data_IF_028189045806
#
_entry.id   IF_028189045806
#
_cell.length_a   1.000
_cell.length_b   1.000
_cell.length_c   1.000
_cell.angle_alpha   90.00
_cell.angle_beta   90.00
_cell.angle_gamma   90.00
#
_symmetry.space_group_name_H-M   'P 1'
#
loop_
_entity.id
_entity.type
_entity.pdbx_description
1 polymer ?
#
# COMPACT_ATOMS: atom_id res chain seq x y z
N UNK A 1 23.14 53.23 -18.35
CA UNK A 1 21.92 53.34 -18.48
C UNK A 1 21.85 51.94 -19.00
N UNK A 2 21.82 51.04 -17.90
CA UNK A 2 21.75 50.87 -16.40
C UNK A 2 20.00 50.69 -16.75
N UNK A 3 19.50 49.54 -16.02
CA UNK A 3 18.45 49.31 -15.27
C UNK A 3 17.14 49.13 -15.97
N UNK A 4 17.08 47.34 -16.12
CA UNK A 4 15.71 47.43 -15.24
C UNK A 4 15.99 45.90 -14.60
N UNK A 5 17.15 45.80 -13.73
CA UNK A 5 17.11 44.56 -13.09
C UNK A 5 16.15 44.98 -11.69
N UNK A 6 14.90 44.56 -11.64
CA UNK A 6 14.22 44.42 -10.89
C UNK A 6 13.89 43.43 -10.02
N UNK A 7 14.50 43.22 -9.10
CA UNK A 7 14.80 41.66 -8.26
C UNK A 7 13.39 41.52 -7.66
N UNK A 8 12.91 40.46 -8.00
CA UNK A 8 11.56 39.45 -6.78
C UNK A 8 12.68 38.69 -6.07
N UNK A 9 13.67 39.32 -4.84
CA UNK A 9 13.72 38.46 -3.74
C UNK A 9 12.55 38.33 -3.00
N UNK A 10 12.67 36.77 -3.08
CA UNK A 10 11.14 36.26 -2.49
C UNK A 10 11.30 34.97 -2.06
N UNK A 11 12.54 34.35 -1.23
CA UNK A 11 12.25 33.40 -0.38
C UNK A 11 12.36 32.50 -0.81
N UNK A 12 13.30 31.47 -1.68
CA UNK A 12 12.97 29.94 -2.60
C UNK A 12 13.73 28.82 -1.19
N UNK A 13 12.53 29.21 -0.01
CA UNK A 13 12.66 28.36 1.17
C UNK A 13 11.47 27.26 1.62
N UNK A 14 10.64 26.97 0.63
CA UNK A 14 9.69 25.91 0.58
C UNK A 14 10.10 25.09 0.52
N UNK A 15 9.04 24.05 1.74
CA UNK A 15 9.89 22.68 1.66
C UNK A 15 8.38 21.53 0.38
N UNK A 16 8.47 22.27 -0.43
CA UNK A 16 7.32 21.68 -1.14
C UNK A 16 7.38 22.26 -2.62
N UNK A 17 7.62 21.96 -3.95
CA UNK A 17 7.38 22.91 -5.10
C UNK A 17 5.67 22.38 -5.30
N UNK A 18 4.92 23.94 -4.47
CA UNK A 18 3.98 23.94 -3.66
C UNK A 18 2.52 23.87 -5.12
N UNK A 19 2.74 23.39 -6.25
CA UNK A 19 2.14 23.15 -7.41
C UNK A 19 1.49 22.01 -7.01
N UNK A 20 2.26 20.61 -6.37
CA UNK A 20 1.16 19.52 -6.70
C UNK A 20 0.38 19.42 -5.42
N UNK A 21 0.91 19.33 -4.31
CA UNK A 21 0.20 19.56 -2.87
C UNK A 21 -1.06 20.23 -2.61
N UNK A 22 -1.19 21.43 -3.04
CA UNK A 22 -2.47 22.56 -3.34
C UNK A 22 -3.11 22.53 -4.35
N UNK A 23 -2.83 21.57 -5.05
CA UNK A 23 -4.25 21.15 -6.25
C UNK A 23 -5.18 19.76 -5.74
N UNK A 24 -3.57 18.97 -5.18
CA UNK A 24 -4.69 18.17 -4.43
C UNK A 24 -5.52 18.24 -3.31
N UNK A 25 -5.23 19.17 -2.99
CA UNK A 25 -6.24 19.40 -1.09
C UNK A 25 -7.76 20.33 -1.88
N UNK A 26 -7.93 20.71 -3.06
CA UNK A 26 -8.67 21.82 -3.71
C UNK A 26 -10.51 21.20 -4.14
N UNK A 27 -10.06 19.63 -3.76
CA UNK A 27 -10.99 19.19 -4.35
C UNK A 27 -10.81 18.16 -5.55
N UNK A 28 -9.54 18.71 -6.59
CA UNK A 28 -9.50 18.35 -7.58
C UNK A 28 -9.19 16.80 -7.58
N UNK A 29 -10.08 16.18 -8.54
CA UNK A 29 -10.07 14.90 -8.85
C UNK A 29 -9.01 14.98 -10.15
N UNK A 30 -8.15 14.20 -10.15
CA UNK A 30 -7.03 13.94 -10.96
C UNK A 30 -7.53 13.23 -12.28
N UNK A 31 -7.83 13.91 -13.07
CA UNK A 31 -8.53 13.02 -14.46
C UNK A 31 -7.29 12.63 -15.28
N UNK A 32 -7.18 11.18 -15.90
CA UNK A 32 -6.10 11.14 -16.28
C UNK A 32 -6.93 10.83 -17.60
N UNK A 33 -5.67 11.19 -18.54
CA UNK A 33 -6.14 10.57 -20.12
C UNK A 33 -5.08 9.54 -20.42
N UNK A 34 -5.98 8.84 -21.58
CA UNK A 34 -5.67 7.89 -21.85
C UNK A 34 -4.24 7.10 -21.94
N UNK A 35 -3.70 6.21 -21.27
CA UNK A 35 -2.77 5.51 -21.06
C UNK A 35 -1.86 6.14 -19.65
N UNK A 36 -1.86 7.58 -19.45
CA UNK A 36 -1.98 7.78 -18.11
C UNK A 36 -2.05 6.98 -16.73
N UNK A 37 -0.89 7.32 -15.61
CA UNK A 37 -0.96 6.37 -14.41
C UNK A 37 -1.41 7.19 -13.15
N UNK A 38 -1.89 7.40 -12.39
CA UNK A 38 -2.13 7.83 -11.09
C UNK A 38 -1.18 8.55 -10.50
N UNK A 39 0.26 7.81 -10.65
CA UNK A 39 1.26 7.43 -9.70
C UNK A 39 2.68 8.06 -10.47
N UNK A 40 1.96 7.95 -12.01
CA UNK A 40 3.47 8.49 -13.17
C UNK A 40 4.25 9.50 -12.75
N UNK A 41 5.35 9.77 -13.51
CA UNK A 41 6.59 11.00 -13.54
C UNK A 41 5.43 12.11 -14.63
N UNK A 42 4.71 11.37 -15.46
CA UNK A 42 4.88 12.25 -16.73
C UNK A 42 3.01 12.88 -16.26
N UNK A 43 2.12 12.79 -15.05
CA UNK A 43 1.23 13.34 -15.08
C UNK A 43 1.57 15.18 -14.50
N UNK A 44 0.85 15.94 -15.29
CA UNK A 44 0.90 16.92 -15.21
C UNK A 44 1.27 17.87 -13.32
N UNK A 45 0.94 17.00 -12.72
CA UNK A 45 1.62 17.50 -11.38
C UNK A 45 1.98 16.38 -10.45
N UNK A 46 3.02 15.43 -11.25
CA UNK A 46 3.88 14.79 -10.71
C UNK A 46 4.79 15.39 -9.77
N UNK A 47 5.15 14.65 -8.79
CA UNK A 47 6.54 14.83 -8.13
C UNK A 47 7.44 14.67 -8.75
N UNK A 48 8.16 16.09 -8.34
CA UNK A 48 9.20 16.69 -8.95
C UNK A 48 10.18 17.02 -8.38
N UNK A 49 10.38 16.55 -6.56
CA UNK A 49 10.75 17.05 -5.47
C UNK A 49 12.34 16.05 -5.32
N UNK A 50 13.67 16.56 -6.03
CA UNK A 50 14.51 15.45 -6.24
C UNK A 50 14.95 15.02 -4.53
N UNK A 51 15.80 13.64 -5.04
CA UNK A 51 16.03 12.64 -4.30
C UNK A 51 17.24 13.45 -3.35
N UNK A 52 17.63 14.39 -3.61
CA UNK A 52 19.09 15.15 -2.84
C UNK A 52 18.73 15.96 -1.73
N UNK A 53 17.32 16.87 -2.53
CA UNK A 53 16.63 17.93 -1.50
C UNK A 53 15.90 17.49 -0.66
N UNK A 54 15.13 15.97 -1.21
CA UNK A 54 14.45 15.24 0.05
C UNK A 54 15.42 14.87 1.36
N UNK A 55 16.68 14.32 0.63
CA UNK A 55 18.27 13.74 1.91
C UNK A 55 18.26 14.94 2.56
N UNK A 56 18.77 16.12 1.90
CA UNK A 56 18.63 17.44 2.52
C UNK A 56 18.04 18.03 3.67
N UNK A 57 16.41 17.70 3.27
CA UNK A 57 15.37 18.45 4.05
C UNK A 57 15.20 16.95 5.25
N UNK A 58 15.81 16.04 5.43
CA UNK A 58 15.24 14.76 6.08
C UNK A 58 15.96 15.21 7.25
N UNK A 59 14.99 16.05 8.29
CA UNK A 59 15.22 15.65 9.82
C UNK A 59 13.85 15.53 10.40
N UNK A 60 13.68 15.38 12.04
CA UNK A 60 12.70 14.96 12.82
C UNK A 60 11.74 16.31 12.62
N UNK A 61 12.54 17.43 12.86
CA UNK A 61 11.13 18.50 12.43
C UNK A 61 10.65 19.35 11.53
N UNK A 62 11.93 18.95 9.93
CA UNK A 62 11.17 19.11 8.98
C UNK A 62 9.64 17.38 8.92
N UNK A 63 10.13 16.40 9.45
CA UNK A 63 9.08 15.55 8.94
C UNK A 63 8.16 15.89 9.57
N UNK A 64 8.65 16.13 11.21
CA UNK A 64 7.21 16.33 11.66
C UNK A 64 6.07 17.42 11.32
N UNK A 65 6.80 18.42 10.67
CA UNK A 65 6.34 19.39 10.15
C UNK A 65 5.12 19.13 8.83
N UNK A 66 6.18 18.28 8.07
CA UNK A 66 5.45 17.99 6.99
C UNK A 66 4.13 16.87 7.03
N UNK A 67 4.72 16.18 8.34
CA UNK A 67 3.21 15.10 8.40
C UNK A 67 2.03 16.25 8.87
N UNK A 68 2.21 17.26 9.97
CA UNK A 68 1.43 17.97 10.66
C UNK A 68 0.37 19.31 9.36
N UNK A 69 1.24 19.34 8.33
CA UNK A 69 0.39 20.46 7.39
C UNK A 69 -0.16 19.17 6.91
N UNK A 70 0.13 17.47 6.58
CA UNK A 70 -0.93 16.95 5.74
C UNK A 70 -1.96 16.43 6.56
N UNK A 71 -1.96 16.38 7.75
CA UNK A 71 -2.69 15.56 8.89
C UNK A 71 -3.72 16.57 8.59
N UNK A 72 -3.83 18.21 8.76
CA UNK A 72 -4.64 19.10 8.55
C UNK A 72 -5.54 19.03 7.11
N UNK A 73 -4.70 18.54 6.42
CA UNK A 73 -5.36 18.04 4.79
C UNK A 73 -6.79 18.18 5.00
N UNK A 74 -7.72 18.52 4.25
CA UNK A 74 -9.44 17.87 3.84
C UNK A 74 -9.23 17.00 3.35
N UNK A 75 -9.96 15.77 3.36
CA UNK A 75 -10.47 14.73 1.99
C UNK A 75 -11.20 15.79 1.54
N UNK A 76 -10.87 15.27 0.39
CA UNK A 76 -12.01 15.83 -1.10
C UNK A 76 -13.70 15.57 -0.91
N UNK A 77 -14.28 16.20 -0.54
CA UNK A 77 -16.07 16.16 -0.41
C UNK A 77 -16.83 15.34 -0.92
N UNK A 78 -15.91 15.23 -2.70
CA UNK A 78 -16.92 15.01 -3.96
C UNK A 78 -16.59 13.43 -4.15
N UNK A 79 -16.38 12.65 -2.68
CA UNK A 79 -15.90 11.37 -2.75
C UNK A 79 -17.27 10.68 -2.36
N UNK A 80 -18.28 9.97 -3.00
CA UNK A 80 -19.52 9.00 -2.33
C UNK A 80 -19.51 8.30 -1.35
N UNK A 81 -19.45 7.53 -0.37
CA UNK A 81 -19.71 6.63 0.56
C UNK A 81 -20.91 5.71 0.39
N UNK A 82 -21.65 5.91 0.39
CA UNK A 82 -23.17 5.55 -0.17
C UNK A 82 -23.25 3.88 0.35
N UNK A 83 -22.51 3.32 -0.46
CA UNK A 83 -22.51 1.71 -0.23
C UNK A 83 -22.14 1.49 1.40
N UNK A 84 -21.37 2.41 1.77
CA UNK A 84 -20.68 1.97 3.20
C UNK A 84 -21.55 2.37 3.85
N UNK A 85 -22.26 3.59 4.47
CA UNK A 85 -23.68 3.36 5.07
C UNK A 85 -24.75 2.76 4.74
N UNK A 86 -25.16 1.88 3.35
CA UNK A 86 -26.40 1.05 3.35
C UNK A 86 -26.15 -0.18 3.91
N UNK A 87 -24.78 -0.63 4.48
CA UNK A 87 -24.04 -2.24 4.81
C UNK A 87 -23.22 -1.97 6.04
N UNK A 88 -23.70 -1.18 7.15
CA UNK A 88 -23.16 -0.56 8.26
C UNK A 88 -22.34 -2.38 9.14
N UNK A 89 -23.27 -3.37 8.82
CA UNK A 89 -23.14 -4.68 9.84
C UNK A 89 -21.79 -5.03 8.82
N UNK A 90 -21.39 -5.17 8.15
CA UNK A 90 -20.55 -5.31 6.79
C UNK A 90 -19.13 -4.76 7.08
N UNK A 91 -19.02 -3.86 7.73
CA UNK A 91 -17.97 -2.81 8.31
C UNK A 91 -17.59 -3.71 9.56
N UNK A 92 -16.02 -3.81 9.59
CA UNK A 92 -15.26 -4.18 10.67
C UNK A 92 -15.05 -2.80 11.79
N UNK A 93 -15.05 -1.84 10.95
CA UNK A 93 -14.51 -0.52 11.42
C UNK A 93 -15.67 0.48 11.14
N UNK A 94 -16.73 1.43 11.96
CA UNK A 94 -17.50 2.31 11.61
C UNK A 94 -16.83 3.35 11.09
N UNK A 95 -15.88 3.58 11.09
CA UNK A 95 -15.20 4.77 10.79
C UNK A 95 -14.46 4.80 9.35
N UNK A 96 -14.15 3.89 8.85
CA UNK A 96 -13.39 3.48 7.69
C UNK A 96 -14.19 3.02 6.83
N UNK A 97 -14.12 4.13 6.11
CA UNK A 97 -15.35 4.93 4.52
C UNK A 97 -14.89 3.90 3.04
N UNK A 98 -15.53 3.48 2.51
CA UNK A 98 -15.15 3.04 1.01
C UNK A 98 -15.80 3.67 0.23
N UNK A 99 -14.18 4.46 -0.95
CA UNK A 99 -15.33 5.51 -2.02
C UNK A 99 -15.96 4.45 -3.13
N UNK A 100 -17.09 5.07 -3.23
CA UNK A 100 -17.57 4.17 -4.49
C UNK A 100 -17.05 3.95 -5.61
N UNK A 101 -16.36 4.76 -6.42
CA UNK A 101 -15.28 4.77 -7.57
C UNK A 101 -14.26 4.01 -7.01
N UNK A 102 -13.69 3.77 -5.93
CA UNK A 102 -12.42 2.54 -5.72
C UNK A 102 -12.63 1.77 -5.42
N UNK A 103 -14.09 1.26 -4.52
CA UNK A 103 -14.69 0.26 -3.67
C UNK A 103 -14.21 -1.09 -4.74
N UNK A 104 -14.06 -2.26 -4.35
CA UNK A 104 -13.88 -4.03 -5.34
C UNK A 104 -15.28 -4.22 -5.07
N UNK A 105 -16.14 -4.19 -5.86
CA UNK A 105 -17.17 -5.08 -6.33
C UNK A 105 -17.36 -6.35 -6.21
N UNK A 106 -17.59 -7.33 -5.37
CA UNK A 106 -17.93 -8.33 -4.94
C UNK A 106 -19.42 -8.68 -4.26
N UNK A 107 -19.93 -9.59 -5.06
CA UNK A 107 -21.44 -10.41 -5.08
C UNK A 107 -21.18 -10.54 -3.43
N UNK A 108 -22.37 -10.61 -2.28
CA UNK A 108 -22.67 -10.66 -1.42
C UNK A 108 -23.81 -11.87 -1.71
N UNK A 109 -23.89 -12.85 -0.24
CA UNK A 109 -24.98 -13.62 -0.57
C UNK A 109 -26.34 -13.54 -0.32
N UNK A 110 -26.22 -12.00 0.19
CA UNK A 110 -27.26 -11.24 0.48
C UNK A 110 -27.84 -10.79 -1.05
N UNK A 111 -27.39 -10.67 -2.23
CA UNK A 111 -26.96 -10.18 -3.75
C UNK A 111 -27.12 -8.99 -4.00
N UNK A 112 -26.32 -8.18 -3.02
CA UNK A 112 -25.67 -6.35 -3.00
C UNK A 112 -24.65 -7.05 -3.24
N UNK A 113 -23.71 -5.94 -3.72
CA UNK A 113 -22.05 -5.71 -4.26
C UNK A 113 -21.29 -5.26 -3.45
N UNK A 114 -21.78 -5.08 -1.93
CA UNK A 114 -20.93 -4.21 -1.23
C UNK A 114 -19.72 -5.04 -0.35
N UNK A 115 -18.41 -4.47 -1.03
CA UNK A 115 -17.61 -4.84 0.31
C UNK A 115 -16.22 -4.01 0.43
N UNK A 116 -15.73 -4.24 2.16
CA UNK A 116 -15.22 -2.88 2.21
C UNK A 116 -14.09 -3.05 1.70
N UNK A 117 -13.79 -2.96 0.82
CA UNK A 117 -12.03 -2.96 0.02
C UNK A 117 -12.20 -2.14 -0.96
N UNK A 118 -10.90 -1.40 -1.49
CA UNK A 118 -10.65 -0.62 -2.23
C UNK A 118 -9.54 -1.13 -2.98
N UNK A 119 -10.06 -0.48 -4.61
CA UNK A 119 -8.73 -1.16 -5.93
C UNK A 119 -7.75 0.51 -5.49
N UNK A 120 -6.47 -0.33 -5.34
CA UNK A 120 -5.36 1.04 -5.57
C UNK A 120 -4.67 0.59 -6.40
N UNK A 121 -4.04 1.35 -7.50
CA UNK A 121 -2.91 1.28 -8.11
C UNK A 121 -1.80 1.75 -7.84
N UNK A 122 -0.75 1.15 -8.39
CA UNK A 122 0.87 1.11 -8.32
C UNK A 122 1.27 1.74 -8.87
N UNK A 123 2.53 1.73 -9.24
CA UNK A 123 3.51 3.05 -10.04
C UNK A 123 3.78 2.12 -11.41
N UNK A 124 3.08 2.54 -12.57
CA UNK A 124 2.64 2.23 -13.79
C UNK A 124 1.69 0.72 -13.62
N UNK A 125 1.03 0.35 -12.35
CA UNK A 125 0.20 -0.88 -12.37
C UNK A 125 -1.09 -0.65 -11.84
N UNK A 126 -2.06 -0.11 -13.16
CA UNK A 126 -3.67 -0.31 -12.57
C UNK A 126 -4.42 -1.34 -11.68
N UNK A 127 -5.12 -0.48 -10.68
CA UNK A 127 -5.36 -2.06 -9.91
C UNK A 127 -4.48 -2.91 -9.30
N UNK A 128 -2.97 -2.32 -9.19
CA UNK A 128 -1.76 -3.22 -9.13
C UNK A 128 -1.99 -3.84 -7.53
N UNK A 129 -3.27 -3.27 -6.81
CA UNK A 129 -3.57 -3.77 -5.49
C UNK A 129 -5.18 -3.89 -4.65
N UNK A 130 -5.77 -5.25 -4.13
CA UNK A 130 -6.90 -5.12 -3.57
C UNK A 130 -6.69 -4.68 -2.03
N UNK A 131 -6.88 -3.60 -0.98
CA UNK A 131 -6.61 -3.50 0.01
C UNK A 131 -8.37 -3.70 0.96
N UNK A 132 -8.04 -4.41 1.48
CA UNK A 132 -8.89 -4.79 2.67
C UNK A 132 -8.92 -4.99 4.24
N UNK A 133 -9.93 -4.56 4.99
CA UNK A 133 -9.66 -5.37 6.04
C UNK A 133 -9.45 -6.73 6.65
N UNK A 134 -9.41 -6.99 7.66
CA UNK A 134 -9.44 -8.64 8.08
C UNK A 134 -10.77 -8.79 8.25
N UNK A 135 -11.28 -10.05 7.01
CA UNK A 135 -12.48 -10.32 7.01
C UNK A 135 -12.92 -10.55 8.89
N UNK A 136 -14.59 -10.11 8.76
CA UNK A 136 -15.25 -10.59 9.83
C UNK A 136 -16.18 -11.51 9.93
N UNK A 137 -16.48 -12.67 10.28
CA UNK A 137 -17.02 -13.72 10.01
C UNK A 137 -18.58 -13.88 9.26
N UNK A 138 -19.17 -12.88 8.78
CA UNK A 138 -20.11 -12.57 8.11
C UNK A 138 -19.71 -12.45 6.46
N UNK A 139 -18.12 -11.70 7.01
CA UNK A 139 -17.19 -11.32 5.31
C UNK A 139 -16.87 -12.30 4.91
N UNK A 140 -16.54 -13.90 5.49
CA UNK A 140 -14.72 -14.35 5.14
C UNK A 140 -15.53 -14.79 3.82
N UNK A 141 -16.66 -15.59 3.47
CA UNK A 141 -16.92 -16.00 2.46
C UNK A 141 -16.89 -15.23 1.09
N UNK A 142 -17.40 -14.21 1.25
CA UNK A 142 -17.32 -13.38 0.19
C UNK A 142 -15.94 -12.61 0.08
N UNK A 143 -15.09 -12.62 0.91
CA UNK A 143 -13.57 -11.98 0.60
C UNK A 143 -13.06 -13.08 -0.07
N UNK A 144 -12.77 -14.95 0.52
CA UNK A 144 -12.12 -15.77 -0.52
C UNK A 144 -13.14 -15.69 -1.73
N UNK A 145 -14.01 -15.67 -2.51
CA UNK A 145 -14.88 -15.41 -3.23
C UNK A 145 -14.16 -14.59 -4.22
N UNK A 146 -14.10 -13.14 -3.53
CA UNK A 146 -13.33 -11.93 -4.24
C UNK A 146 -12.22 -12.49 -4.49
N UNK A 147 -11.46 -12.71 -3.71
CA UNK A 147 -9.78 -12.95 -4.29
C UNK A 147 -9.86 -14.55 -5.52
N UNK A 148 -10.58 -15.05 -5.30
CA UNK A 148 -11.02 -15.74 -6.90
C UNK A 148 -11.31 -15.31 -7.69
N UNK A 149 -12.51 -14.81 -7.55
CA UNK A 149 -12.85 -14.17 -8.40
C UNK A 149 -11.71 -13.02 -9.53
N UNK A 150 -11.11 -12.42 -8.62
CA UNK A 150 -10.60 -11.54 -8.99
C UNK A 150 -8.91 -12.07 -10.00
N UNK A 151 -8.91 -12.89 -9.50
CA UNK A 151 -7.63 -13.99 -10.26
C UNK A 151 -6.47 -13.15 -9.38
N UNK A 152 -6.48 -12.70 -7.88
CA UNK A 152 -5.66 -12.10 -7.09
C UNK A 152 -4.74 -13.67 -6.12
N UNK A 153 -3.76 -13.58 -7.14
CA UNK A 153 -2.95 -14.82 -6.47
C UNK A 153 -2.08 -14.75 -5.54
N UNK A 154 -1.22 -13.66 -4.93
CA UNK A 154 -0.84 -13.52 -4.15
C UNK A 154 -1.85 -12.62 -2.44
N UNK A 155 -1.86 -13.05 -1.38
CA UNK A 155 -2.37 -12.34 -0.15
C UNK A 155 -1.46 -11.99 0.81
N UNK A 156 -1.73 -10.75 0.99
CA UNK A 156 -0.71 -10.49 1.78
C UNK A 156 -1.45 -9.97 3.27
N UNK A 157 -1.11 -11.02 4.46
CA UNK A 157 -1.71 -10.26 5.71
C UNK A 157 -0.22 -9.22 6.08
N UNK A 158 -0.40 -8.09 7.23
CA UNK A 158 0.02 -7.40 8.28
C UNK A 158 -0.49 -7.46 9.83
N UNK A 159 -1.87 -8.34 9.75
CA UNK A 159 -2.34 -8.92 10.79
C UNK A 159 -2.50 -10.30 11.50
N UNK A 160 -2.87 -10.40 12.54
CA UNK A 160 -3.20 -12.03 12.73
C UNK A 160 -4.29 -12.23 11.74
N UNK A 161 -4.11 -13.75 11.82
CA UNK A 161 -4.73 -14.56 10.83
C UNK A 161 -6.30 -14.84 11.23
N UNK A 162 -6.69 -14.72 12.45
CA UNK A 162 -7.89 -14.47 13.39
C UNK A 162 -8.09 -13.54 13.51
N UNK A 163 -9.57 -13.37 13.69
CA UNK A 163 -10.57 -12.55 14.33
C UNK A 163 -10.46 -11.64 16.11
N UNK A 164 -11.27 -11.21 16.42
CA UNK A 164 -11.00 -10.68 17.75
C UNK A 164 -11.68 -12.18 18.63
N UNK A 165 -11.87 -13.25 18.23
CA UNK A 165 -12.39 -14.24 18.71
C UNK A 165 -11.83 -15.52 18.55
N UNK A 166 -11.19 -15.45 17.70
CA UNK A 166 -9.92 -16.31 17.26
C UNK A 166 -10.77 -17.01 16.19
N UNK A 167 -11.37 -16.56 15.76
CA UNK A 167 -11.97 -17.04 14.41
C UNK A 167 -11.20 -16.76 13.31
N UNK A 168 -10.33 -17.88 12.28
CA UNK A 168 -9.58 -18.22 11.14
C UNK A 168 -10.52 -17.40 9.89
N UNK A 169 -10.41 -16.56 9.87
CA UNK A 169 -9.92 -16.19 7.60
C UNK A 169 -9.59 -17.20 7.03
N UNK A 170 -8.18 -17.11 7.43
CA UNK A 170 -7.21 -18.50 6.33
C UNK A 170 -7.01 -19.74 7.35
N UNK A 171 -6.91 -20.82 6.76
CA UNK A 171 -6.37 -22.16 7.72
C UNK A 171 -5.20 -21.82 8.14
N UNK A 172 -5.28 -22.12 9.72
CA UNK A 172 -3.62 -21.94 10.01
C UNK A 172 -2.96 -23.37 10.35
N UNK A 173 -3.13 -24.36 10.13
CA UNK A 173 -3.02 -25.36 10.12
C UNK A 173 -3.09 -26.55 9.30
N UNK A 174 -2.33 -27.60 8.44
CA UNK A 174 -2.39 -28.44 7.20
C UNK A 174 -3.35 -29.66 8.00
N UNK A 175 -3.99 -29.94 6.85
CA UNK A 175 -4.71 -30.84 7.40
C UNK A 175 -6.33 -30.52 7.71
N UNK A 176 -6.54 -29.18 8.20
CA UNK A 176 -7.52 -28.49 8.81
C UNK A 176 -7.99 -27.42 7.92
N UNK A 177 -8.73 -27.80 6.76
CA UNK A 177 -8.66 -26.72 6.02
C UNK A 177 -10.51 -25.89 6.42
N UNK A 178 -9.72 -24.55 6.17
CA UNK A 178 -11.27 -23.33 6.43
C UNK A 178 -12.42 -23.67 5.63
N UNK A 179 -13.61 -24.52 5.95
CA UNK A 179 -14.82 -24.93 4.82
C UNK A 179 -15.73 -23.34 5.48
N UNK A 180 -15.82 -23.38 4.13
CA UNK A 180 -17.07 -21.57 4.24
C UNK A 180 -17.98 -22.28 3.37
N UNK A 181 -19.21 -21.25 3.27
CA UNK A 181 -20.44 -21.50 2.81
C UNK A 181 -20.27 -22.22 1.18
N UNK A 182 -19.39 -21.20 0.21
CA UNK A 182 -19.18 -22.14 -1.47
C UNK A 182 -17.90 -22.39 -1.15
N UNK A 183 -17.06 -22.54 -0.56
CA UNK A 183 -15.71 -22.52 -0.83
C UNK A 183 -14.75 -23.66 0.44
N UNK A 184 -13.48 -24.00 -0.05
CA UNK A 184 -12.94 -25.08 0.92
C UNK A 184 -11.47 -24.30 0.87
N UNK A 185 -10.59 -24.16 1.82
CA UNK A 185 -9.04 -22.87 1.60
C UNK A 185 -8.40 -24.43 2.54
N UNK A 186 -7.27 -24.75 1.61
CA UNK A 186 -6.31 -25.73 2.95
C UNK A 186 -4.89 -25.12 2.67
N UNK A 187 -3.96 -25.34 3.39
CA UNK A 187 -2.64 -25.01 3.42
C UNK A 187 -2.17 -26.02 2.63
N UNK A 188 -1.52 -25.97 1.49
CA UNK A 188 -0.54 -27.54 0.64
C UNK A 188 0.64 -27.13 1.33
N UNK A 189 1.33 -26.43 1.46
CA UNK A 189 2.58 -25.98 2.36
C UNK A 189 2.81 -25.13 3.07
N UNK A 190 3.84 -24.46 4.15
CA UNK A 190 3.86 -23.74 4.99
C UNK A 190 5.47 -23.72 4.73
N UNK A 191 6.13 -22.21 4.58
CA UNK A 191 7.53 -22.06 5.54
C UNK A 191 7.71 -20.76 6.02
N UNK A 192 8.71 -20.56 6.94
CA UNK A 192 9.12 -19.84 7.66
C UNK A 192 10.22 -18.52 6.84
N UNK A 193 9.98 -17.89 6.31
CA UNK A 193 10.57 -16.90 5.40
C UNK A 193 11.67 -15.97 6.27
N UNK A 194 11.50 -15.21 7.27
CA UNK A 194 12.69 -14.63 8.01
C UNK A 194 11.51 -14.61 9.42
N UNK A 195 12.05 -13.92 10.18
CA UNK A 195 11.42 -13.85 11.88
C UNK A 195 10.20 -12.84 11.41
N UNK A 196 9.27 -13.51 12.13
CA UNK A 196 7.84 -12.97 12.03
C UNK A 196 7.73 -12.54 10.71
N UNK A 197 7.72 -13.43 9.61
CA UNK A 197 7.28 -13.41 8.46
C UNK A 197 6.99 -15.15 7.80
N UNK A 198 6.13 -15.60 7.51
CA UNK A 198 5.65 -16.95 7.19
C UNK A 198 5.31 -16.63 5.25
N UNK A 199 5.05 -17.71 5.08
CA UNK A 199 4.61 -18.10 4.01
C UNK A 199 3.95 -19.19 3.50
N UNK A 200 2.75 -19.11 2.88
CA UNK A 200 1.89 -20.55 2.62
C UNK A 200 1.35 -20.31 1.46
N UNK A 201 1.33 -21.66 0.70
CA UNK A 201 0.91 -22.29 -0.36
C UNK A 201 -0.87 -22.59 -0.04
N UNK A 202 -2.01 -21.95 -0.77
CA UNK A 202 -3.04 -22.19 -0.24
C UNK A 202 -4.02 -22.75 -1.64
N UNK A 203 -4.63 -23.66 -1.20
CA UNK A 203 -5.40 -24.26 -2.59
C UNK A 203 -6.99 -24.10 -2.10
N UNK A 204 -7.76 -22.86 -2.71
CA UNK A 204 -9.03 -22.38 -2.78
C UNK A 204 -9.61 -23.49 -4.06
N UNK A 205 -10.89 -23.90 -3.17
CA UNK A 205 -11.48 -24.86 -3.95
C UNK A 205 -13.17 -24.36 -4.07
N UNK A 206 -13.56 -23.33 -4.69
CA UNK A 206 -14.91 -23.06 -4.85
C UNK A 206 -15.90 -24.17 -5.17
N UNK A 207 -16.96 -24.49 -4.58
CA UNK A 207 -18.36 -25.18 -5.17
C UNK A 207 -18.37 -25.27 -6.29
N UNK A 208 -18.27 -26.62 -7.39
CA UNK A 208 -18.61 -26.49 -8.53
C UNK A 208 -17.14 -25.46 -9.60
N UNK A 209 -16.74 -25.17 -9.22
CA UNK A 209 -15.68 -24.85 -10.21
C UNK A 209 -14.04 -25.07 -9.71
N UNK A 210 -13.02 -25.19 -10.62
CA UNK A 210 -11.37 -25.51 -10.10
C UNK A 210 -10.82 -24.89 -9.21
N UNK A 211 -10.33 -25.72 -8.44
CA UNK A 211 -8.96 -24.97 -7.36
C UNK A 211 -8.03 -24.05 -8.37
N UNK A 212 -8.04 -23.43 -7.50
CA UNK A 212 -6.89 -21.93 -7.63
C UNK A 212 -5.93 -22.29 -6.53
N UNK A 213 -4.26 -21.90 -6.80
CA UNK A 213 -3.08 -21.70 -5.81
C UNK A 213 -3.41 -20.67 -5.52
N UNK A 214 -3.46 -19.80 -4.49
CA UNK A 214 -3.17 -18.52 -3.91
C UNK A 214 -1.73 -18.65 -3.19
N UNK A 215 -1.08 -17.95 -3.24
CA UNK A 215 0.62 -17.48 -2.36
C UNK A 215 -0.13 -17.01 -0.88
N UNK A 216 0.01 -17.37 0.63
CA UNK A 216 -0.37 -16.42 1.47
C UNK A 216 1.67 -15.47 1.74
N UNK A 217 1.27 -14.93 2.54
CA UNK A 217 2.38 -13.85 3.04
C UNK A 217 1.95 -13.18 4.25
N UNK A 218 2.23 -13.91 4.84
CA UNK A 218 1.77 -13.56 6.68
C UNK A 218 2.69 -12.54 7.09
N UNK A 219 3.05 -11.62 7.63
CA UNK A 219 4.01 -10.59 8.17
C UNK A 219 3.55 -9.91 9.38
N UNK A 220 3.28 -10.47 10.29
CA UNK A 220 3.47 -9.87 11.87
C UNK A 220 4.57 -9.25 12.45
N UNK A 221 5.75 -8.87 11.69
CA UNK A 221 6.74 -8.08 12.25
C UNK A 221 6.20 -6.68 12.47
N UNK A 222 5.16 -6.17 12.21
CA UNK A 222 4.46 -4.97 12.62
C UNK A 222 4.45 -4.54 13.72
N UNK A 223 4.30 -5.57 14.90
CA UNK A 223 3.69 -5.62 16.89
C UNK A 223 2.63 -4.44 16.99
N UNK A 224 2.37 -4.11 18.31
CA UNK A 224 1.18 -3.73 18.54
C UNK A 224 1.52 -1.97 18.42
N UNK A 225 3.12 -1.70 18.68
CA UNK A 225 3.46 -0.33 18.60
C UNK A 225 3.21 0.61 17.60
N UNK A 226 2.78 0.29 16.47
CA UNK A 226 2.12 0.74 15.20
C UNK A 226 2.98 0.88 14.12
N UNK A 227 4.36 0.66 14.15
CA UNK A 227 5.74 0.90 13.36
C UNK A 227 6.10 -1.12 13.02
N UNK A 228 6.73 -0.95 12.46
CA UNK A 228 7.41 -2.56 12.42
C UNK A 228 8.78 -2.14 12.99
N UNK A 229 8.41 -3.39 13.71
CA UNK A 229 9.83 -3.66 14.81
C UNK A 229 11.18 -3.74 14.54
N UNK A 230 10.97 -4.18 12.80
CA UNK A 230 12.68 -4.05 12.38
C UNK A 230 12.12 -4.08 10.32
N UNK A 231 12.30 -2.42 10.49
CA UNK A 231 12.03 -1.52 9.42
C UNK A 231 12.21 -2.45 7.71
N UNK A 232 13.47 -2.86 7.74
CA UNK A 232 13.85 -3.13 6.81
C UNK A 232 13.80 -4.41 6.55
N UNK A 233 12.62 -5.06 7.40
CA UNK A 233 11.71 -6.58 6.86
C UNK A 233 10.66 -5.94 5.81
N UNK A 234 10.19 -4.96 6.09
CA UNK A 234 9.35 -4.45 4.91
C UNK A 234 9.64 -4.01 3.26
N UNK A 235 10.75 -3.87 3.13
CA UNK A 235 11.49 -3.41 1.80
C UNK A 235 11.38 -4.56 1.38
N UNK A 236 11.70 -5.69 2.37
CA UNK A 236 12.01 -7.16 2.02
C UNK A 236 10.87 -7.85 1.45
N UNK A 237 9.52 -7.73 2.33
CA UNK A 237 8.30 -7.45 2.25
C UNK A 237 8.22 -7.39 0.64
N UNK A 238 8.34 -6.31 0.06
CA UNK A 238 8.11 -5.14 -0.88
C UNK A 238 8.33 -5.93 -1.89
N UNK A 239 9.41 -6.11 -1.81
CA UNK A 239 10.22 -7.22 -2.70
C UNK A 239 9.39 -8.40 -3.16
N UNK A 240 9.61 -9.31 -1.86
CA UNK A 240 8.61 -10.69 -2.17
C UNK A 240 7.27 -10.79 -2.66
N UNK A 241 6.37 -9.55 -2.10
CA UNK A 241 5.44 -9.42 -3.07
C UNK A 241 5.12 -9.38 -4.23
N UNK A 242 6.03 -8.90 -4.83
CA UNK A 242 6.23 -8.22 -6.30
C UNK A 242 6.73 -9.24 -7.28
N UNK A 243 7.90 -9.72 -6.73
CA UNK A 243 8.32 -11.41 -7.36
C UNK A 243 7.37 -12.24 -7.43
N UNK A 244 6.31 -12.65 -6.18
CA UNK A 244 5.85 -13.38 -6.27
C UNK A 244 4.09 -13.19 -6.94
N UNK A 245 3.92 -12.11 -7.24
CA UNK A 245 3.02 -11.45 -8.12
C UNK A 245 3.85 -11.91 -9.88
N UNK A 246 4.31 -11.54 -10.31
CA UNK A 246 5.21 -12.05 -11.43
C UNK A 246 5.24 -13.57 -11.44
N UNK A 247 5.63 -14.08 -10.60
CA UNK A 247 5.81 -15.92 -10.50
C UNK A 247 4.31 -16.59 -11.25
N UNK A 248 3.37 -15.80 -9.70
CA UNK A 248 2.44 -16.81 -9.89
C UNK A 248 1.34 -16.39 -11.03
N UNK A 249 1.71 -14.84 -11.71
CA UNK A 249 1.00 -14.96 -12.71
C UNK A 249 1.65 -15.70 -13.91
N UNK A 250 2.59 -15.61 -14.07
CA UNK A 250 3.24 -16.21 -15.21
C UNK A 250 3.35 -17.87 -15.29
N UNK A 251 3.00 -18.26 -14.13
CA UNK A 251 2.56 -19.71 -14.06
C UNK A 251 1.05 -20.09 -14.28
N UNK A 252 0.30 -18.97 -13.87
CA UNK A 252 -1.25 -19.02 -14.27
C UNK A 252 -1.53 -18.63 -15.53
N UNK A 253 -0.39 -18.13 -16.27
CA UNK A 253 -0.95 -17.52 -17.62
C UNK A 253 -0.33 -19.33 -18.38
N UNK A 254 0.48 -19.77 -18.32
CA UNK A 254 1.65 -20.75 -18.30
C UNK A 254 0.29 -22.32 -18.58
N UNK A 255 -0.33 -22.24 -17.30
CA UNK A 255 -1.43 -22.89 -17.25
C UNK A 255 -2.82 -23.02 -17.98
N UNK A 256 -2.30 -21.69 -18.90
CA UNK A 256 -4.22 -21.19 -19.47
C UNK A 256 -5.46 -21.05 -18.50
N UNK A 257 -5.14 -20.67 -17.45
CA UNK A 257 -5.98 -20.18 -16.08
C UNK A 257 -5.83 -18.87 -16.49
N UNK A 258 -5.62 -18.26 -16.57
CA UNK A 258 -5.44 -16.07 -17.27
C UNK A 258 -4.64 -15.94 -18.12
N UNK A 259 -5.20 -14.84 -18.96
CA UNK A 259 -4.77 -14.09 -19.70
C UNK A 259 -3.62 -13.42 -19.67
N UNK A 260 -2.50 -13.35 -20.64
CA UNK A 260 -1.53 -12.50 -20.87
C UNK A 260 -1.77 -10.62 -20.34
N UNK A 261 -3.10 -10.74 -20.49
CA UNK A 261 -2.93 -9.18 -20.33
C UNK A 261 -4.01 -8.92 -19.13
N UNK A 262 -4.39 -10.18 -18.52
CA UNK A 262 -5.35 -10.39 -17.84
C UNK A 262 -4.54 -9.38 -15.95
N UNK A 263 -5.16 -8.39 -15.31
CA UNK A 263 -4.23 -8.16 -14.49
C UNK A 263 -4.72 -8.70 -13.25
N UNK A 264 -3.62 -9.46 -12.56
CA UNK A 264 -3.65 -10.02 -11.27
C UNK A 264 -3.27 -9.64 -9.69
N UNK A 265 -4.44 -9.22 -9.25
CA UNK A 265 -3.80 -7.89 -7.74
C UNK A 265 -3.21 -8.59 -6.99
N UNK A 266 -2.47 -7.61 -6.05
CA UNK A 266 -2.18 -8.29 -4.93
C UNK A 266 -3.36 -7.92 -3.87
N UNK A 267 -3.69 -9.13 -2.95
CA UNK A 267 -4.25 -8.56 -2.00
C UNK A 267 -3.59 -8.16 -0.53
N UNK A 268 -3.62 -7.00 -0.43
CA UNK A 268 -3.46 -6.51 1.28
C UNK A 268 -3.89 -6.36 2.36
N UNK A 269 -4.06 -7.41 3.42
CA UNK A 269 -5.29 -7.14 4.43
C UNK A 269 -4.01 -6.75 5.70
N UNK A 270 -5.05 -5.93 6.19
CA UNK A 270 -4.79 -5.66 7.85
C UNK A 270 -5.72 -5.63 8.76
N UNK A 271 -5.42 -4.97 9.94
CA UNK A 271 -6.60 -4.97 10.84
C UNK A 271 -7.68 -3.91 10.74
N UNK A 272 -7.23 -2.70 10.11
CA UNK A 272 -7.87 -1.51 9.95
C UNK A 272 -8.46 -1.64 8.23
N UNK A 273 -8.00 -2.44 7.11
CA UNK A 273 -7.46 -2.23 5.98
C UNK A 273 -7.29 -0.77 4.97
N UNK A 274 -6.27 -0.41 6.38
CA UNK A 274 -5.94 1.51 5.70
C UNK A 274 -4.19 1.24 5.77
N UNK A 275 -4.10 1.30 7.37
CA UNK A 275 -2.83 1.75 8.19
C UNK A 275 -1.83 1.26 7.28
N UNK A 276 -1.32 0.08 7.63
CA UNK A 276 -0.37 -0.91 7.65
C UNK A 276 -0.61 -1.26 5.80
N UNK A 277 -1.91 -1.64 5.20
CA UNK A 277 -1.70 -2.10 3.84
C UNK A 277 -1.31 -0.50 3.03
N UNK A 278 -2.00 0.48 3.64
CA UNK A 278 -1.74 1.45 2.63
C UNK A 278 -0.12 1.70 2.58
N UNK A 279 0.70 1.64 3.67
CA UNK A 279 2.05 1.90 4.09
C UNK A 279 2.52 0.93 3.37
N UNK A 280 2.48 -0.25 3.39
CA UNK A 280 3.27 -1.15 2.43
C UNK A 280 3.11 -1.05 0.91
N UNK A 281 1.49 -0.40 0.23
CA UNK A 281 1.08 0.34 -0.90
C UNK A 281 2.00 1.33 -1.19
N UNK A 282 1.70 2.08 -0.24
CA UNK A 282 2.76 3.54 -1.08
C UNK A 282 4.38 3.36 -0.37
N UNK A 283 4.94 2.60 0.00
CA UNK A 283 6.33 2.11 -0.33
C UNK A 283 6.55 1.72 -1.15
N UNK A 284 6.03 0.43 -1.77
CA UNK A 284 5.99 0.40 -3.39
C UNK A 284 5.89 0.79 -4.35
N UNK A 285 5.24 1.92 -4.28
CA UNK A 285 4.97 2.86 -5.18
C UNK A 285 6.42 3.81 -4.70
N UNK A 286 6.54 4.39 -4.33
CA UNK A 286 8.05 5.24 -3.84
C UNK A 286 9.13 4.37 -4.20
N UNK A 287 9.18 3.09 -4.04
CA UNK A 287 10.28 2.25 -4.60
C UNK A 287 10.88 2.15 -6.19
N UNK A 288 9.42 1.87 -7.04
CA UNK A 288 9.42 1.80 -8.23
C UNK A 288 9.44 3.12 -9.06
N UNK A 289 9.04 3.91 -8.24
CA UNK A 289 8.87 5.50 -8.97
C UNK A 289 10.56 6.06 -8.55
N UNK A 290 11.26 5.78 -7.74
CA UNK A 290 12.13 6.28 -7.36
C UNK A 290 13.45 5.66 -8.70
N UNK A 291 13.38 4.36 -8.62
CA UNK A 291 14.04 3.46 -9.51
C UNK A 291 13.99 4.46 -11.08
N UNK A 292 12.81 4.15 -11.68
CA UNK A 292 12.06 5.00 -12.77
C UNK A 292 12.77 6.22 -12.98
N UNK A 293 12.37 7.03 -12.15
CA UNK A 293 13.29 8.38 -12.45
C UNK A 293 14.99 8.69 -12.01
N UNK A 294 15.32 7.46 -11.39
CA UNK A 294 16.80 7.71 -11.58
C UNK A 294 17.42 6.85 -12.56
N UNK A 295 16.58 5.84 -13.19
CA UNK A 295 17.06 5.19 -14.74
C UNK A 295 16.69 6.24 -16.24
N UNK A 296 15.53 7.70 -15.71
CA UNK A 296 15.46 8.92 -16.41
C UNK A 296 15.92 9.71 -16.32
N UNK A 297 17.62 9.71 -15.51
CA UNK A 297 18.71 10.51 -15.31
C UNK A 297 18.16 11.25 -13.74
N UNK A 298 17.29 11.61 -13.24
CA UNK A 298 16.70 12.44 -12.16
C UNK A 298 15.82 11.54 -11.07
N UNK A 299 16.83 11.46 -9.85
CA UNK A 299 15.86 10.68 -8.95
C UNK A 299 15.09 11.60 -8.39
N UNK A 300 13.58 11.26 -8.25
CA UNK A 300 12.75 11.71 -7.39
C UNK A 300 11.59 11.10 -6.29
N UNK A 301 12.00 11.88 -4.98
CA UNK A 301 10.81 11.11 -3.98
C UNK A 301 10.27 12.06 -3.42
N UNK A 302 8.65 12.23 -3.17
CA UNK A 302 8.01 12.69 -2.35
C UNK A 302 6.82 11.54 -1.80
N UNK A 303 6.74 11.91 -0.81
CA UNK A 303 6.15 10.97 0.41
C UNK A 303 4.42 11.75 0.27
N UNK A 304 4.33 12.87 0.39
CA UNK A 304 3.23 13.47 0.48
C UNK A 304 2.26 13.76 -0.43
N UNK A 305 3.21 14.00 -2.05
CA UNK A 305 2.63 13.50 -2.87
C UNK A 305 1.72 12.25 -3.63
N UNK A 306 2.41 10.97 -2.77
CA UNK A 306 2.51 9.67 -3.18
C UNK A 306 1.44 9.03 -2.12
N UNK A 307 1.03 9.67 -0.95
CA UNK A 307 0.08 9.10 0.22
C UNK A 307 -1.37 10.40 -0.16
N UNK A 308 -1.41 11.36 -0.80
CA UNK A 308 -1.57 12.26 -1.01
C UNK A 308 -3.00 11.69 -2.44
N UNK A 309 -2.37 10.96 -3.29
CA UNK A 309 -3.27 10.72 -4.67
C UNK A 309 -3.73 9.64 -4.13
N UNK A 310 -2.96 8.02 -3.00
CA UNK A 310 -3.49 6.96 -2.34
C UNK A 310 -4.26 7.39 -1.39
N UNK A 311 -5.15 8.44 -0.78
CA UNK A 311 -5.83 9.04 -0.45
C UNK A 311 -7.06 9.19 -1.16
N UNK A 312 -6.87 9.59 -2.22
CA UNK A 312 -8.00 9.48 -3.75
C UNK A 312 -8.67 8.53 -3.83
N UNK A 313 -7.49 7.47 -3.45
CA UNK A 313 -8.54 5.72 -3.30
C UNK A 313 -9.14 5.21 -1.85
N UNK A 314 -8.39 5.57 -1.10
CA UNK A 314 -8.82 5.21 -0.04
C UNK A 314 -8.23 5.86 0.86
N UNK A 315 -9.31 7.06 1.57
CA UNK A 315 -8.84 8.19 2.42
C UNK A 315 -8.55 8.05 3.81
N UNK A 316 -8.32 6.75 4.66
CA UNK A 316 -7.57 6.52 5.84
C UNK A 316 -5.89 6.39 5.81
N UNK A 317 -5.67 6.13 4.68
CA UNK A 317 -4.33 5.81 4.13
C UNK A 317 -3.18 6.54 4.84
N UNK A 318 -2.18 6.11 5.70
CA UNK A 318 -0.84 6.70 6.05
C UNK A 318 -1.60 7.75 7.00
N UNK A 319 -2.32 8.17 7.98
CA UNK A 319 -3.34 9.40 8.93
C UNK A 319 -1.99 8.91 9.95
N UNK A 320 -1.00 7.92 10.28
CA UNK A 320 -0.18 8.18 11.74
C UNK A 320 1.39 8.94 11.12
N UNK A 321 1.50 9.68 12.24
CA UNK A 321 3.17 10.53 12.26
C UNK A 321 4.07 9.21 11.89
N UNK A 322 3.92 8.14 13.30
CA UNK A 322 4.70 6.65 12.67
C UNK A 322 5.39 6.62 11.40
N UNK A 323 3.67 6.34 10.56
CA UNK A 323 3.63 5.49 9.53
C UNK A 323 4.79 6.44 8.07
N UNK A 324 4.13 7.65 8.16
CA UNK A 324 5.03 8.97 7.34
C UNK A 324 6.47 8.80 7.71
N UNK A 325 6.89 9.31 9.60
CA UNK A 325 8.23 8.44 9.82
C UNK A 325 9.25 7.67 8.81
N UNK A 326 8.07 6.49 9.08
CA UNK A 326 8.52 5.29 8.98
C UNK A 326 9.04 4.92 6.95
N UNK A 327 7.93 5.68 5.86
CA UNK A 327 8.17 5.89 4.86
C UNK A 327 9.61 6.50 4.58
N UNK A 328 9.69 7.75 5.16
CA UNK A 328 10.88 8.79 5.22
C UNK A 328 12.32 8.20 5.18
N UNK A 329 12.04 6.90 6.22
CA UNK A 329 13.50 6.18 6.25
C UNK A 329 13.49 5.09 5.67
N UNK A 330 12.53 4.55 5.00
CA UNK A 330 12.11 3.06 4.62
C UNK A 330 12.67 3.56 2.58
N UNK A 331 12.67 4.75 2.14
CA UNK A 331 13.01 5.46 0.69
C UNK A 331 14.24 5.35 1.13
N UNK A 332 14.60 6.15 2.03
CA UNK A 332 16.16 6.24 2.11
C UNK A 332 17.22 5.15 2.10
N UNK A 333 17.19 4.41 3.00
CA UNK A 333 17.51 3.05 3.45
C UNK A 333 17.40 2.42 2.22
N UNK A 334 16.20 2.66 1.24
CA UNK A 334 16.06 1.59 -0.06
C UNK A 334 16.62 2.01 -1.26
N UNK A 335 17.15 3.89 -1.20
CA UNK A 335 17.97 4.48 -2.37
C UNK A 335 19.41 3.83 -2.18
N UNK A 336 19.70 3.87 -0.76
CA UNK A 336 21.14 3.52 0.03
C UNK A 336 21.62 2.05 -0.67
N UNK A 337 20.60 1.15 -0.34
CA UNK A 337 20.69 -0.55 -1.30
C UNK A 337 20.79 -0.83 -2.32
N UNK A 338 19.69 -0.16 -2.99
CA UNK A 338 19.89 -0.04 -5.01
C UNK A 338 21.01 1.12 -4.78
N UNK A 339 21.90 1.67 -4.29
CA UNK A 339 22.89 2.84 -4.75
C UNK A 339 22.37 3.97 -5.84
N UNK A 340 21.23 4.42 -5.57
CA UNK A 340 20.52 5.66 -6.27
C UNK A 340 20.83 7.11 -5.54
N UNK A 341 21.35 6.94 -4.90
CA UNK A 341 22.29 8.08 -3.96
C UNK A 341 23.70 8.01 -4.28
N UNK A 342 24.42 9.25 -4.66
CA UNK A 342 25.68 9.51 -4.82
C UNK A 342 26.52 9.38 -3.96
N UNK A 343 27.33 8.71 -3.80
CA UNK A 343 28.75 8.69 -2.33
C UNK A 343 28.88 9.98 -1.88
N UNK A 344 28.93 11.20 -2.64
CA UNK A 344 29.44 12.58 -1.86
C UNK A 344 27.67 13.10 -1.03
N UNK A 345 26.65 12.63 -1.00
CA UNK A 345 25.07 12.55 -0.85
C UNK A 345 25.01 11.92 0.67
N UNK A 346 25.73 10.24 0.25
CA UNK A 346 25.58 9.96 1.49
C UNK A 346 26.66 10.36 3.14
N UNK A 347 27.62 10.89 2.55
CA UNK A 347 28.08 11.83 3.82
C UNK A 347 27.48 13.22 4.23
N UNK A 348 26.54 13.65 3.80
CA UNK A 348 25.72 14.55 3.77
C UNK A 348 24.08 14.07 4.74
N UNK A 349 23.77 13.11 4.64
CA UNK A 349 22.83 11.80 5.35
C UNK A 349 23.00 12.22 6.75
N UNK A 350 22.35 13.30 7.37
CA UNK A 350 22.31 13.42 8.95
C UNK A 350 20.94 12.90 9.38
N UNK A 351 20.62 11.83 10.53
CA UNK A 351 19.72 10.99 11.26
C UNK A 351 20.31 11.64 12.75
N UNK A 352 20.62 13.03 13.20
CA UNK A 352 20.62 13.06 14.62
C UNK A 352 19.32 13.52 14.76
N UNK A 353 18.64 12.83 15.99
CA UNK A 353 17.42 13.02 16.51
C UNK A 353 16.53 12.11 15.89
N UNK A 354 16.58 11.43 15.27
CA UNK A 354 16.04 10.12 15.11
C UNK A 354 16.37 9.16 16.33
N UNK A 355 15.30 8.73 16.79
CA UNK A 355 15.57 7.53 17.77
C UNK A 355 15.29 6.09 17.55
N UNK A 356 16.60 5.46 17.49
CA UNK A 356 16.62 3.91 17.49
C UNK A 356 16.39 3.45 18.62
N UNK A 357 14.87 3.35 18.93
CA UNK A 357 14.28 1.92 20.47
C UNK A 357 14.92 1.21 20.06
N UNK A 358 16.20 0.16 20.74
CA UNK A 358 16.40 -1.20 20.70
C UNK A 358 15.21 -1.55 21.90
N UNK A 359 14.33 -2.24 20.99
CA UNK A 359 13.32 -2.71 21.90
C UNK A 359 14.42 -4.23 23.10
N UNK A 360 14.57 -3.82 24.34
CA UNK A 360 15.21 -4.69 24.98
C UNK A 360 14.89 -5.80 25.60
N UNK A 361 13.53 -6.36 24.70
CA UNK A 361 12.64 -7.48 25.07
C UNK A 361 12.77 -8.54 23.95
N UNK A 362 13.78 -8.70 23.44
CA UNK A 362 14.09 -9.82 22.69
C UNK A 362 15.59 -10.78 23.30
N UNK A 363 15.39 -11.15 24.09
CA UNK A 363 16.63 -11.84 24.94
C UNK A 363 15.64 -13.06 25.43
#
# INVERSE_FOLDING_TARGET
>A
MDDLLSKSSGSSTGLHTYNSAADLTSGHVISLEKNEYLFDLNTKNSCTRPLESFIKLLSTSNVAKEFSNFATLALSRLRTVDAFFDHPTLNKIGEIQVYEGTRVRATHKQGHNYMNASWIDGYRDVRKFIVAPSPIADTVDQFWRCIYERNSFVLVTLSELTDEHGKPFVPVKTGEPLVLEEMSIEIDNIRKVRQGCHSAVLKVTPKGHPAKTVLLISYIGWGPMGYPQRPSDVLDLVADMNHMKVIMKQKNVADKKVDEKHNTPITLVCFDGFGRSCTVAALDILCQRLEASHAAGAPFVDILDTIARLRMLRGGACNKADQFLFLSLAVLEYAIRHRLIEAELLSKINLDGFIIRNNAESA
#
